data_IF_255922865494
#
_entry.id   IF_255922865494
#
_cell.length_a   1.000
_cell.length_b   1.000
_cell.length_c   1.000
_cell.angle_alpha   90.00
_cell.angle_beta   90.00
_cell.angle_gamma   90.00
#
_symmetry.space_group_name_H-M   'P 1'
#
loop_
_entity.id
_entity.type
_entity.pdbx_description
1 polymer ?
#
# COMPACT_ATOMS: atom_id res chain seq x y z
N UNK A 1 -4.34 40.99 21.56
CA UNK A 1 -3.38 39.92 21.32
C UNK A 1 -3.24 39.09 22.16
N UNK A 2 -4.03 37.74 21.94
CA UNK A 2 -3.75 36.89 23.01
C UNK A 2 -3.66 35.45 21.93
N UNK A 3 -2.37 34.97 22.15
CA UNK A 3 -1.25 33.82 21.35
C UNK A 3 -2.71 32.53 21.66
N UNK A 4 -3.31 32.10 20.46
CA UNK A 4 -3.97 30.48 21.03
C UNK A 4 -2.69 29.47 21.09
N UNK A 5 -2.93 28.67 22.27
CA UNK A 5 -1.74 27.60 22.39
C UNK A 5 -1.66 26.57 21.12
N UNK A 6 -0.82 26.45 20.83
CA UNK A 6 0.21 25.78 19.65
C UNK A 6 -0.84 24.47 19.45
N UNK A 7 -1.56 23.87 18.56
CA UNK A 7 -2.66 22.47 18.30
C UNK A 7 -1.48 21.28 18.59
N UNK A 8 -1.88 20.83 20.18
CA UNK A 8 -1.01 19.41 19.91
C UNK A 8 -1.68 18.51 18.30
N UNK A 9 -0.58 18.04 17.96
CA UNK A 9 -0.10 17.65 17.09
C UNK A 9 -1.14 16.23 17.36
N UNK A 10 -2.12 15.84 16.55
CA UNK A 10 -3.13 14.81 16.58
C UNK A 10 -2.40 14.34 15.96
N UNK A 11 -1.66 13.19 17.06
CA UNK A 11 -1.18 11.60 16.30
C UNK A 11 -2.14 10.83 15.71
N UNK A 12 -2.04 11.21 13.76
CA UNK A 12 -2.96 9.93 13.17
C UNK A 12 -2.77 8.59 14.04
N UNK A 13 -4.32 7.99 14.46
CA UNK A 13 -4.81 7.02 14.96
C UNK A 13 -4.44 5.72 14.22
N UNK A 14 -4.62 6.26 12.50
CA UNK A 14 -4.58 5.12 11.33
C UNK A 14 -3.14 5.07 10.98
N UNK A 15 -3.36 3.87 10.28
CA UNK A 15 -2.07 3.51 9.56
C UNK A 15 -1.01 4.74 9.08
N UNK A 16 0.10 4.96 8.67
CA UNK A 16 0.92 5.53 7.41
C UNK A 16 1.08 4.48 6.54
N UNK A 17 0.33 4.76 5.57
CA UNK A 17 0.11 4.06 4.17
C UNK A 17 0.80 4.31 2.94
N UNK A 18 1.98 4.04 2.61
CA UNK A 18 2.16 4.68 1.02
C UNK A 18 1.66 4.04 -0.15
N UNK A 19 1.06 4.73 -1.14
CA UNK A 19 0.24 4.28 -2.10
C UNK A 19 1.18 5.14 -3.52
N UNK A 20 0.95 3.97 -4.20
CA UNK A 20 1.74 4.55 -5.62
C UNK A 20 0.86 3.51 -6.59
N UNK A 21 1.56 3.60 -8.23
CA UNK A 21 1.06 2.36 -8.80
C UNK A 21 2.55 1.69 -9.27
N UNK A 22 2.05 0.81 -10.16
CA UNK A 22 3.52 0.13 -10.92
C UNK A 22 4.18 1.59 -11.91
N UNK A 23 5.79 1.07 -11.88
CA UNK A 23 6.52 2.29 -12.72
C UNK A 23 5.71 2.56 -14.61
N UNK A 24 5.17 1.17 -15.05
CA UNK A 24 4.61 1.50 -16.35
C UNK A 24 2.86 2.25 -16.60
N UNK A 25 2.51 2.37 -15.25
CA UNK A 25 0.75 2.31 -15.00
C UNK A 25 0.94 4.31 -15.01
N UNK A 26 0.19 5.11 -15.77
CA UNK A 26 -0.12 6.08 -15.97
C UNK A 26 -1.49 6.25 -15.26
N UNK A 27 -2.18 5.69 -15.00
CA UNK A 27 -3.43 5.84 -14.23
C UNK A 27 -3.55 6.64 -13.26
N UNK A 28 -4.30 7.68 -12.60
CA UNK A 28 -4.18 8.07 -11.39
C UNK A 28 -5.88 7.97 -11.27
N UNK A 29 -6.50 8.36 -11.56
CA UNK A 29 -7.90 8.37 -10.82
C UNK A 29 -8.09 7.16 -9.90
N UNK A 30 -7.78 5.58 -10.05
CA UNK A 30 -7.27 4.88 -8.66
C UNK A 30 -6.56 5.32 -7.80
N UNK A 31 -5.67 5.96 -7.78
CA UNK A 31 -4.82 6.73 -6.55
C UNK A 31 -5.68 7.64 -6.36
N UNK A 32 -5.95 8.68 -6.42
CA UNK A 32 -7.12 9.39 -6.16
C UNK A 32 -8.17 8.73 -4.99
N UNK A 33 -8.42 7.60 -5.78
CA UNK A 33 -9.89 7.54 -5.25
C UNK A 33 -9.67 6.39 -3.84
N UNK A 34 -8.51 5.84 -3.97
CA UNK A 34 -7.61 4.73 -3.27
C UNK A 34 -7.71 5.69 -1.78
N UNK A 35 -6.60 6.90 -2.01
CA UNK A 35 -6.23 7.72 -0.89
C UNK A 35 -7.27 8.70 -0.30
N UNK A 36 -8.90 8.69 -0.74
CA UNK A 36 -9.89 9.27 -0.35
C UNK A 36 -10.33 8.07 0.42
N UNK A 37 -10.60 6.50 0.05
CA UNK A 37 -10.82 5.63 0.57
C UNK A 37 -10.45 5.42 2.07
N UNK A 38 -8.71 5.37 1.78
CA UNK A 38 -8.03 5.18 3.36
C UNK A 38 -7.89 5.87 3.92
N UNK A 39 -7.95 7.53 4.09
CA UNK A 39 -7.98 8.50 4.78
C UNK A 39 -9.70 8.97 5.51
N UNK A 40 -10.51 8.05 4.51
CA UNK A 40 -11.90 7.78 5.18
C UNK A 40 -12.00 6.87 5.96
N UNK A 41 -11.56 5.67 5.99
CA UNK A 41 -11.17 4.66 7.33
C UNK A 41 -9.88 5.55 8.23
N UNK A 42 -9.40 6.62 7.77
CA UNK A 42 -8.48 6.82 9.07
C UNK A 42 -7.28 6.58 8.91
N UNK A 43 -6.78 6.33 8.06
CA UNK A 43 -5.05 6.50 7.95
C UNK A 43 -4.63 7.67 6.69
N UNK A 44 -3.04 7.73 7.48
CA UNK A 44 -2.23 8.60 6.72
C UNK A 44 -2.36 8.13 5.34
N UNK A 45 -2.02 8.95 4.23
CA UNK A 45 -2.13 8.45 3.30
C UNK A 45 -0.71 9.19 2.61
N UNK A 46 0.53 8.72 1.96
CA UNK A 46 1.77 9.13 1.07
C UNK A 46 1.22 9.12 -0.21
N UNK A 47 0.46 9.34 -0.68
CA UNK A 47 0.49 9.28 -2.28
C UNK A 47 2.27 9.40 -2.92
N UNK A 48 2.55 8.90 -3.84
CA UNK A 48 3.72 9.08 -4.49
C UNK A 48 3.21 9.35 -6.10
N UNK A 49 1.77 9.12 -6.08
CA UNK A 49 1.65 8.98 -7.62
C UNK A 49 1.32 7.84 -8.39
N UNK A 50 1.39 8.03 -9.87
CA UNK A 50 1.64 7.06 -10.75
C UNK A 50 3.03 7.13 -11.43
N UNK A 51 3.42 6.31 -11.94
CA UNK A 51 4.67 5.85 -12.90
C UNK A 51 6.12 6.25 -12.20
N UNK A 52 6.16 5.36 -10.79
CA UNK A 52 6.98 5.65 -9.85
C UNK A 52 8.10 4.30 -10.21
N UNK A 53 9.13 4.95 -10.31
CA UNK A 53 10.09 4.30 -10.33
C UNK A 53 10.45 3.20 -9.01
N UNK A 54 10.94 1.82 -9.17
CA UNK A 54 10.70 1.49 -8.21
C UNK A 54 11.90 1.67 -7.53
N UNK A 55 13.16 2.40 -7.30
CA UNK A 55 14.04 2.19 -7.08
C UNK A 55 13.66 3.96 -5.80
N UNK A 56 12.55 4.66 -6.37
CA UNK A 56 12.30 5.95 -5.82
C UNK A 56 10.97 5.52 -4.58
N UNK A 57 10.07 4.97 -5.00
CA UNK A 57 9.14 4.16 -4.09
C UNK A 57 9.90 2.95 -2.87
N UNK A 58 11.34 2.52 -3.21
CA UNK A 58 11.76 1.92 -2.06
C UNK A 58 12.32 2.86 -0.93
N UNK A 59 12.85 3.61 -2.19
CA UNK A 59 13.79 4.87 -0.84
C UNK A 59 12.81 5.63 -0.33
N UNK A 60 11.51 5.98 -0.64
CA UNK A 60 10.77 6.38 -0.05
C UNK A 60 9.97 5.24 1.08
N UNK A 61 9.34 4.57 0.81
CA UNK A 61 9.66 3.50 1.24
C UNK A 61 10.07 3.37 2.84
N UNK A 62 11.89 3.02 2.54
CA UNK A 62 12.67 3.15 3.31
C UNK A 62 12.71 4.85 4.74
N UNK A 63 12.33 5.52 3.96
CA UNK A 63 12.71 6.93 5.15
C UNK A 63 11.19 7.14 5.65
N UNK A 64 9.85 6.11 5.07
CA UNK A 64 8.63 6.91 6.06
C UNK A 64 8.80 5.67 6.80
N UNK A 65 9.32 4.06 6.31
CA UNK A 65 8.80 3.35 7.18
C UNK A 65 7.10 3.25 7.62
N UNK A 66 6.10 2.92 6.19
CA UNK A 66 4.86 2.86 6.49
C UNK A 66 4.78 1.57 6.80
N UNK A 67 3.27 1.79 7.42
CA UNK A 67 2.67 1.07 8.18
C UNK A 67 2.22 -0.95 6.76
N UNK A 68 1.94 0.09 5.35
CA UNK A 68 1.41 -0.78 4.68
C UNK A 68 1.70 0.26 3.57
N UNK A 69 1.92 -0.84 2.38
CA UNK A 69 2.14 -0.22 0.65
C UNK A 69 1.34 -0.82 -0.29
N UNK A 70 0.53 0.36 -0.72
CA UNK A 70 -0.11 -0.46 -1.53
C UNK A 70 -0.06 -0.10 -3.13
N UNK A 71 -0.38 -0.70 -3.75
CA UNK A 71 -0.06 -0.49 -5.39
C UNK A 71 -1.18 -0.76 -6.23
N UNK A 72 -1.41 0.15 -6.86
CA UNK A 72 -2.51 0.19 -7.61
C UNK A 72 -1.93 -0.21 -9.27
N UNK A 73 -2.76 -0.70 -10.07
CA UNK A 73 -2.54 -0.77 -11.07
C UNK A 73 -3.85 -1.32 -12.44
N UNK A 74 -4.49 -0.51 -13.35
CA UNK A 74 -5.37 -0.86 -14.31
C UNK A 74 -4.82 -0.95 -15.73
N UNK A 75 -3.21 -0.94 -15.77
CA UNK A 75 -3.01 -1.00 -17.35
C UNK A 75 -2.67 -2.79 -17.44
N UNK A 76 -2.74 -3.70 -17.15
CA UNK A 76 -2.87 -4.69 -17.35
C UNK A 76 -1.45 -5.83 -17.12
N UNK A 77 -0.73 -4.83 -16.61
CA UNK A 77 1.05 -5.27 -16.34
C UNK A 77 1.41 -5.41 -14.92
N UNK A 78 0.21 -5.44 -13.77
CA UNK A 78 0.63 -5.73 -12.71
C UNK A 78 0.97 -6.86 -12.26
N UNK A 79 0.92 -8.37 -13.17
CA UNK A 79 2.02 -9.65 -12.77
C UNK A 79 3.39 -9.16 -13.56
N UNK A 80 3.47 -8.43 -14.16
CA UNK A 80 5.16 -8.27 -14.64
C UNK A 80 6.12 -7.28 -13.76
N UNK A 81 5.29 -6.31 -13.81
CA UNK A 81 5.76 -5.28 -13.19
C UNK A 81 5.79 -5.46 -11.36
N UNK A 82 4.29 -6.09 -11.09
CA UNK A 82 4.33 -6.73 -9.47
C UNK A 82 5.66 -7.50 -8.72
N UNK A 83 5.65 -8.77 -9.62
CA UNK A 83 6.56 -9.50 -9.46
C UNK A 83 8.11 -8.80 -9.61
N UNK A 84 8.24 -7.94 -10.57
CA UNK A 84 9.67 -7.23 -10.63
C UNK A 84 9.97 -6.51 -8.95
N UNK A 85 8.60 -5.51 -9.14
CA UNK A 85 9.02 -4.68 -7.98
C UNK A 85 8.92 -5.38 -6.40
N UNK A 86 8.04 -6.65 -6.15
CA UNK A 86 8.10 -7.08 -4.84
C UNK A 86 9.51 -7.83 -4.82
N UNK A 87 10.25 -8.56 -6.08
CA UNK A 87 11.60 -9.05 -5.61
C UNK A 87 12.06 -8.20 -5.48
N UNK A 88 12.48 -6.92 -5.36
CA UNK A 88 13.59 -5.45 -4.82
C UNK A 88 13.06 -5.40 -4.04
N UNK A 89 12.11 -5.02 -3.60
CA UNK A 89 11.30 -4.87 -2.04
C UNK A 89 11.85 -6.21 -0.95
N UNK A 90 11.78 -7.00 -1.47
CA UNK A 90 12.15 -8.53 -0.50
C UNK A 90 13.59 -8.93 -0.35
N UNK A 91 14.53 -8.22 -1.45
CA UNK A 91 16.10 -8.25 -1.44
C UNK A 91 16.57 -7.33 -0.40
N UNK A 92 15.67 -5.97 -0.19
CA UNK A 92 16.40 -4.91 0.90
C UNK A 92 16.09 -4.98 1.98
N UNK A 93 16.98 -5.30 3.16
CA UNK A 93 16.66 -5.15 4.43
C UNK A 93 15.71 -4.56 5.02
N UNK A 94 15.20 -2.86 4.54
CA UNK A 94 14.93 -1.69 5.06
C UNK A 94 13.31 -2.55 4.84
N UNK A 95 13.12 -3.08 3.29
CA UNK A 95 11.73 -3.14 3.02
C UNK A 95 10.77 -4.60 2.87
N UNK A 96 12.06 -5.35 3.22
CA UNK A 96 11.99 -6.73 3.07
C UNK A 96 10.80 -7.42 4.19
N UNK A 97 10.42 -6.77 4.96
CA UNK A 97 8.95 -6.79 6.33
C UNK A 97 8.32 -6.11 5.73
N UNK A 98 8.12 -5.06 5.16
CA UNK A 98 6.69 -3.81 5.14
C UNK A 98 5.66 -4.85 4.57
N UNK A 99 4.53 -4.55 5.19
CA UNK A 99 3.21 -4.87 4.16
C UNK A 99 3.18 -4.52 2.77
N UNK A 100 3.15 -5.69 1.75
CA UNK A 100 2.74 -4.88 0.57
C UNK A 100 1.63 -5.56 0.05
N UNK A 101 0.88 -5.14 -0.82
CA UNK A 101 -0.52 -5.24 -1.28
C UNK A 101 -0.73 -4.64 -2.38
N UNK A 102 -1.07 -5.34 -4.19
CA UNK A 102 -1.42 -4.77 -5.23
C UNK A 102 -3.09 -4.96 -5.43
N UNK A 103 -3.60 -4.19 -6.25
CA UNK A 103 -4.44 -4.49 -6.62
C UNK A 103 -5.17 -3.57 -8.13
N UNK A 104 -6.24 -4.16 -8.61
CA UNK A 104 -6.65 -3.54 -9.65
C UNK A 104 -6.83 -4.84 -11.09
N UNK A 105 -6.37 -4.44 -12.08
CA UNK A 105 -6.26 -5.17 -13.26
C UNK A 105 -5.24 -5.83 -13.30
N UNK A 106 -4.55 -6.70 -13.12
CA UNK A 106 -3.31 -7.56 -12.89
C UNK A 106 -3.29 -7.91 -14.53
N UNK A 107 -3.72 -8.52 -15.59
CA UNK A 107 -3.27 -8.82 -16.11
C UNK A 107 -3.95 -8.31 -17.61
N UNK A 108 -3.81 -8.84 -18.89
CA UNK A 108 -4.74 -8.41 -20.32
C UNK A 108 -5.27 -9.70 -20.95
N UNK A 109 -5.73 -10.69 -20.09
CA UNK A 109 -6.11 -11.72 -20.32
C UNK A 109 -7.02 -11.92 -19.33
N UNK A 110 -8.68 -11.94 -19.52
CA UNK A 110 -9.51 -12.26 -18.35
C UNK A 110 -9.78 -13.75 -18.36
N UNK A 111 -8.23 -14.41 -17.55
CA UNK A 111 -8.90 -15.82 -17.45
C UNK A 111 -8.24 -16.58 -16.35
N UNK A 112 -6.59 -15.84 -16.27
CA UNK A 112 -5.37 -15.86 -15.64
C UNK A 112 -5.62 -15.48 -14.22
N UNK A 113 -6.23 -14.71 -13.29
CA UNK A 113 -6.40 -13.61 -12.49
C UNK A 113 -5.90 -14.55 -11.25
N UNK A 114 -6.29 -15.83 -10.76
CA UNK A 114 -6.02 -16.51 -9.64
C UNK A 114 -4.94 -17.18 -9.57
N UNK A 115 -4.31 -17.33 -10.88
CA UNK A 115 -3.10 -18.18 -10.85
C UNK A 115 -1.96 -16.68 -10.75
N UNK A 116 -1.84 -15.83 -11.34
CA UNK A 116 -1.27 -14.32 -10.78
C UNK A 116 -1.50 -13.75 -9.42
N UNK A 117 -2.87 -13.36 -9.31
CA UNK A 117 -2.64 -13.76 -7.41
C UNK A 117 -1.58 -14.49 -6.89
N UNK A 118 -1.88 -15.81 -6.84
CA UNK A 118 -0.95 -16.64 -6.08
C UNK A 118 0.48 -16.58 -6.43
N UNK A 119 0.41 -16.57 -7.70
CA UNK A 119 2.20 -15.96 -8.36
C UNK A 119 2.68 -14.80 -7.13
N UNK A 120 1.97 -13.68 -7.42
CA UNK A 120 2.61 -12.35 -6.93
C UNK A 120 2.41 -12.99 -5.49
N UNK A 121 1.72 -13.33 -4.46
CA UNK A 121 1.84 -13.27 -3.16
C UNK A 121 3.26 -14.58 -2.74
N UNK A 122 3.06 -15.63 -3.67
CA UNK A 122 4.08 -16.34 -3.92
C UNK A 122 5.47 -15.57 -3.90
N UNK A 123 5.38 -14.65 -4.80
CA UNK A 123 6.46 -13.55 -5.05
C UNK A 123 6.96 -12.31 -3.91
N UNK A 124 6.13 -12.49 -2.65
CA UNK A 124 6.06 -11.56 -1.96
C UNK A 124 4.71 -10.51 -1.20
N UNK A 125 3.84 -10.58 -2.00
CA UNK A 125 2.70 -9.61 -1.76
C UNK A 125 2.29 -10.51 -0.77
N UNK A 126 1.46 -9.59 0.33
CA UNK A 126 0.71 -9.85 1.44
C UNK A 126 -0.22 -9.87 0.93
N UNK A 127 -1.07 -9.31 -0.07
CA UNK A 127 -2.47 -9.73 -0.32
C UNK A 127 -2.44 -8.80 -1.83
N UNK A 128 -3.28 -9.92 -2.80
CA UNK A 128 -3.76 -9.48 -4.27
C UNK A 128 -5.32 -9.02 -4.32
N UNK A 129 -5.81 -8.15 -5.37
CA UNK A 129 -6.87 -7.05 -4.83
C UNK A 129 -7.54 -7.50 -6.40
N UNK A 130 -8.16 -8.66 -7.41
CA UNK A 130 -8.27 -8.59 -7.93
C UNK A 130 -9.57 -7.04 -8.69
N UNK A 131 -9.54 -7.11 -9.95
CA UNK A 131 -11.05 -6.18 -10.59
C UNK A 131 -12.34 -6.28 -10.82
N UNK A 132 -12.46 -7.21 -9.75
CA UNK A 132 -13.47 -7.78 -9.22
C UNK A 132 -13.72 -7.91 -7.37
N UNK A 133 -12.64 -7.41 -6.80
CA UNK A 133 -12.48 -7.15 -5.62
C UNK A 133 -13.46 -6.03 -5.15
N UNK A 134 -14.40 -6.55 -4.12
CA UNK A 134 -14.96 -5.14 -3.53
C UNK A 134 -14.13 -4.22 -2.50
N UNK A 135 -14.16 -2.87 -2.59
CA UNK A 135 -13.41 -2.36 -1.67
C UNK A 135 -13.23 -2.64 -0.26
N UNK A 136 -14.13 -3.23 0.31
CA UNK A 136 -14.50 -3.36 1.57
C UNK A 136 -12.92 -4.68 2.06
N UNK A 137 -12.65 -5.33 1.18
CA UNK A 137 -11.78 -6.15 1.18
C UNK A 137 -10.27 -5.80 1.61
N UNK A 138 -9.55 -4.39 1.13
CA UNK A 138 -8.95 -3.76 1.38
C UNK A 138 -8.82 -3.42 3.09
N UNK A 139 -10.25 -3.17 3.61
CA UNK A 139 -10.56 -2.59 4.93
C UNK A 139 -10.22 -3.62 5.90
N UNK A 140 -10.63 -5.34 5.29
CA UNK A 140 -10.59 -6.47 5.88
C UNK A 140 -8.98 -6.45 6.25
N UNK A 141 -8.22 -6.76 5.04
CA UNK A 141 -7.15 -6.50 5.11
C UNK A 141 -6.42 -5.54 6.20
N UNK A 142 -6.48 -4.31 6.11
CA UNK A 142 -6.29 -3.20 7.26
C UNK A 142 -6.44 -3.70 8.59
N UNK A 143 -7.66 -4.25 8.68
CA UNK A 143 -7.90 -4.12 10.44
C UNK A 143 -7.30 -5.66 10.80
N UNK A 144 -6.81 -6.70 9.64
CA UNK A 144 -5.65 -7.90 10.28
C UNK A 144 -4.77 -7.45 10.14
N UNK A 145 -3.86 -5.79 10.07
CA UNK A 145 -2.75 -5.87 10.49
C UNK A 145 -2.66 -5.45 12.03
N UNK A 146 -3.84 -4.95 12.45
CA UNK A 146 -3.98 -4.56 13.57
C UNK A 146 -3.88 -5.55 14.83
N UNK A 147 -4.62 -6.54 14.81
CA UNK A 147 -4.39 -7.84 15.23
C UNK A 147 -2.98 -8.45 15.37
N UNK A 148 -2.44 -8.37 14.35
CA UNK A 148 -0.97 -8.46 14.43
C UNK A 148 -0.09 -7.59 15.19
N UNK A 149 -0.17 -6.38 15.02
CA UNK A 149 0.57 -5.76 16.33
C UNK A 149 0.27 -5.96 17.91
N UNK A 150 2.18 -5.98 18.55
CA UNK A 150 1.93 -6.22 19.72
C UNK A 150 1.34 -5.23 20.65
N UNK A 151 0.10 -5.12 21.04
CA UNK A 151 -0.23 -3.94 22.02
C UNK A 151 0.77 -2.96 22.66
N UNK A 152 1.49 -1.78 21.84
CA UNK A 152 2.13 -0.98 22.89
C UNK A 152 1.62 -0.78 24.33
N UNK A 153 2.13 -1.36 25.10
CA UNK A 153 1.95 -1.21 26.34
C UNK A 153 2.43 0.28 26.65
N UNK A 154 1.03 0.87 26.67
CA UNK A 154 1.53 2.43 27.26
C UNK A 154 2.70 2.44 28.71
N UNK A 155 3.33 2.76 28.89
CA UNK A 155 3.89 2.82 30.81
C UNK A 155 3.64 4.18 31.01
N UNK A 156 2.24 3.94 31.70
CA UNK A 156 1.93 5.09 32.72
C UNK A 156 3.52 4.92 33.51
N UNK A 157 4.33 6.60 33.50
CA UNK A 157 4.88 6.89 34.54
C UNK A 157 4.32 8.29 35.06
#
# INVERSE_FOLDING_TARGET
>A
MLMNPVTAAVVPSGRTVLLSSVSSDSHTWNLVFLQLLLEEMGHHVVNLGACVPDELLIEECSAIRPDLVVISTVNGHGQVDGHRLIGKMRSRPETRHTPVVIGGKLGITGGAQEDTAHRLISAGFSAVFADDAEPAALGRFLASLDRARPRRQVAAS
#
